data_IF_667657655623
#
_entry.id   IF_667657655623
#
_cell.length_a   1.000
_cell.length_b   1.000
_cell.length_c   1.000
_cell.angle_alpha   90.00
_cell.angle_beta   90.00
_cell.angle_gamma   90.00
#
_symmetry.space_group_name_H-M   'P 1'
#
loop_
_entity.id
_entity.type
_entity.pdbx_description
1 polymer ?
#
# COMPACT_ATOMS: atom_id res chain seq x y z
N UNK A 1 26.16 9.03 32.73
CA UNK A 1 25.44 10.23 32.13
C UNK A 1 23.75 10.07 32.46
N UNK A 2 22.82 10.98 33.43
CA UNK A 2 21.62 10.70 33.17
C UNK A 2 20.60 10.85 32.03
N UNK A 3 19.82 9.86 31.68
CA UNK A 3 19.18 10.14 30.34
C UNK A 3 18.21 11.80 30.36
N UNK A 4 18.45 12.19 29.74
CA UNK A 4 17.22 13.13 29.42
C UNK A 4 15.93 12.88 29.35
N UNK A 5 14.55 12.76 30.00
CA UNK A 5 13.60 12.79 29.75
C UNK A 5 13.05 13.81 28.55
N UNK A 6 13.26 13.07 27.51
CA UNK A 6 12.12 13.94 25.95
C UNK A 6 10.92 14.07 26.44
N UNK A 7 10.24 14.93 26.44
CA UNK A 7 8.42 15.06 26.13
C UNK A 7 8.43 15.12 25.04
N UNK A 8 6.88 14.20 24.21
CA UNK A 8 6.70 13.93 23.34
C UNK A 8 5.87 14.93 22.96
N UNK A 9 5.89 16.01 22.28
CA UNK A 9 4.72 16.99 21.86
C UNK A 9 3.76 16.38 20.57
N UNK A 10 2.13 16.40 20.58
CA UNK A 10 1.66 15.89 20.11
C UNK A 10 0.94 17.15 18.90
N UNK A 11 1.28 16.74 17.87
CA UNK A 11 0.45 17.61 16.75
C UNK A 11 -0.80 18.43 17.21
N UNK A 12 -1.54 18.30 17.99
CA UNK A 12 -2.58 19.14 18.36
C UNK A 12 -1.98 20.04 19.57
N UNK A 13 -0.54 19.68 20.42
CA UNK A 13 -0.76 20.83 21.57
C UNK A 13 0.40 21.84 20.70
N UNK A 14 1.27 21.24 19.31
CA UNK A 14 1.98 22.02 18.87
C UNK A 14 1.21 22.95 18.06
N UNK A 15 -0.02 22.96 17.40
CA UNK A 15 -1.36 23.76 16.87
C UNK A 15 -1.42 24.83 18.04
N UNK A 16 -2.12 24.19 18.84
CA UNK A 16 -2.48 25.56 20.73
C UNK A 16 -1.33 26.32 21.25
N UNK A 17 0.12 25.66 20.89
CA UNK A 17 0.83 26.72 21.06
C UNK A 17 0.89 27.69 19.78
N UNK A 18 1.03 27.38 18.38
CA UNK A 18 0.85 28.26 17.93
C UNK A 18 -0.39 29.18 17.65
N UNK A 19 -1.18 28.73 18.02
CA UNK A 19 -2.69 29.43 18.05
C UNK A 19 -2.05 30.54 19.40
N UNK A 20 -1.80 30.46 20.18
CA UNK A 20 -1.43 30.96 21.38
C UNK A 20 -0.54 32.38 21.17
N UNK A 21 0.19 31.80 20.44
CA UNK A 21 1.79 32.85 19.94
C UNK A 21 0.84 33.50 19.03
N UNK A 22 0.29 33.33 18.68
CA UNK A 22 -0.47 34.47 17.22
C UNK A 22 -1.49 35.67 18.20
N UNK A 23 -2.00 35.14 19.21
CA UNK A 23 -3.13 35.68 20.22
C UNK A 23 -2.06 36.61 20.97
N UNK A 24 -0.54 36.58 20.68
CA UNK A 24 0.28 37.32 21.78
C UNK A 24 0.78 37.18 22.87
N UNK A 25 0.06 35.03 23.30
CA UNK A 25 0.79 35.30 24.95
C UNK A 25 1.85 35.04 25.29
N UNK A 26 2.64 35.18 26.41
CA UNK A 26 4.05 35.09 26.62
C UNK A 26 4.41 34.26 27.03
N UNK A 27 5.86 33.67 26.19
CA UNK A 27 6.21 32.54 26.28
C UNK A 27 6.53 31.72 27.94
N UNK A 28 6.85 32.71 28.49
CA UNK A 28 6.24 32.55 30.10
C UNK A 28 4.96 31.94 30.21
N UNK A 29 4.13 31.93 30.18
CA UNK A 29 2.94 31.28 30.01
C UNK A 29 2.69 30.71 29.20
N UNK A 30 2.81 30.16 28.20
CA UNK A 30 2.85 28.83 27.63
C UNK A 30 3.44 27.72 27.56
N UNK A 31 4.83 28.18 28.29
CA UNK A 31 5.86 27.10 29.60
C UNK A 31 5.10 26.49 30.93
N UNK A 32 4.62 27.69 30.98
CA UNK A 32 3.64 26.89 33.19
C UNK A 32 2.56 26.05 31.79
N UNK A 33 2.12 26.23 31.64
CA UNK A 33 0.79 25.76 30.88
C UNK A 33 1.09 24.11 30.18
N UNK A 34 1.95 24.02 29.35
CA UNK A 34 2.40 22.91 28.63
C UNK A 34 3.77 22.11 29.45
N UNK A 35 4.13 22.82 30.66
CA UNK A 35 5.21 22.47 30.76
C UNK A 35 6.44 22.05 30.02
N UNK A 36 6.50 23.25 29.54
CA UNK A 36 7.62 23.02 28.16
C UNK A 36 8.94 24.24 28.05
N UNK A 37 10.01 23.79 27.91
CA UNK A 37 10.90 24.81 27.58
C UNK A 37 10.89 26.06 27.12
N UNK A 38 11.16 26.88 27.13
CA UNK A 38 10.98 28.30 26.34
C UNK A 38 11.88 27.83 24.90
N UNK A 39 12.75 27.32 24.93
CA UNK A 39 13.88 26.87 24.19
C UNK A 39 12.85 26.19 23.01
N UNK A 40 12.06 25.21 23.17
CA UNK A 40 11.55 24.49 22.54
C UNK A 40 10.05 25.42 21.55
N UNK A 41 9.21 26.08 22.53
CA UNK A 41 8.59 27.02 22.18
C UNK A 41 9.10 27.73 21.57
N UNK A 42 10.54 28.44 21.44
CA UNK A 42 10.95 29.02 20.14
C UNK A 42 11.13 28.05 18.89
N UNK A 43 11.57 26.75 18.79
CA UNK A 43 11.56 25.83 17.97
C UNK A 43 10.25 25.79 17.08
N UNK A 44 9.17 25.55 17.96
CA UNK A 44 8.26 25.69 17.18
C UNK A 44 7.65 26.62 16.58
N UNK A 45 7.86 27.66 16.85
CA UNK A 45 7.58 29.38 16.52
C UNK A 45 8.38 29.33 14.89
N UNK A 46 9.63 28.77 15.04
CA UNK A 46 10.51 28.34 13.43
C UNK A 46 9.46 27.46 12.63
N UNK A 47 9.17 26.77 13.19
CA UNK A 47 8.77 25.64 12.57
C UNK A 47 7.37 25.67 11.79
N UNK A 48 6.61 27.21 12.47
CA UNK A 48 4.98 26.93 12.24
C UNK A 48 4.91 26.59 11.02
N UNK A 49 4.76 27.40 10.04
CA UNK A 49 4.43 27.21 8.88
C UNK A 49 4.39 25.73 8.45
N UNK A 50 5.47 24.80 8.45
CA UNK A 50 5.91 23.17 8.25
C UNK A 50 4.52 23.00 8.65
N UNK A 51 4.69 22.74 10.23
CA UNK A 51 3.26 22.23 10.77
C UNK A 51 1.99 22.81 10.33
N UNK A 52 1.72 24.24 10.45
CA UNK A 52 0.49 24.62 9.88
C UNK A 52 0.17 23.56 8.00
N UNK A 53 1.26 23.70 7.08
CA UNK A 53 1.13 23.40 6.15
C UNK A 53 0.55 21.04 5.97
N UNK A 54 1.41 21.07 7.32
CA UNK A 54 0.90 19.61 7.30
C UNK A 54 -0.15 19.66 8.03
N UNK A 55 -0.87 19.99 8.97
CA UNK A 55 -2.20 20.24 9.44
C UNK A 55 -3.12 20.05 8.59
N UNK A 56 -3.10 21.45 7.51
CA UNK A 56 -3.84 22.03 6.12
C UNK A 56 -4.19 20.76 5.54
N UNK A 57 -3.43 19.49 5.34
CA UNK A 57 -3.38 18.48 4.51
C UNK A 57 -3.56 17.22 5.20
N UNK A 58 -3.81 17.32 6.45
CA UNK A 58 -4.45 15.84 7.82
C UNK A 58 -5.68 16.18 7.62
N UNK A 59 -6.33 17.62 7.81
CA UNK A 59 -7.93 18.00 7.67
C UNK A 59 -8.29 17.40 7.08
N UNK A 60 -8.34 16.90 6.07
CA UNK A 60 -8.79 16.39 4.69
C UNK A 60 -9.28 14.79 4.98
N UNK A 61 -8.56 14.79 5.56
CA UNK A 61 -9.09 13.05 5.78
C UNK A 61 -8.01 12.45 5.57
N UNK A 62 -6.98 11.56 7.05
CA UNK A 62 -6.20 10.73 7.05
C UNK A 62 -6.21 9.65 8.60
N UNK A 63 -7.53 8.68 7.84
CA UNK A 63 -7.29 7.70 8.99
C UNK A 63 -5.50 7.05 8.61
N UNK A 64 -5.10 6.61 9.42
CA UNK A 64 -3.83 5.58 9.44
C UNK A 64 -3.48 5.71 7.94
N UNK A 65 -2.39 6.28 7.50
CA UNK A 65 -1.85 6.27 6.02
C UNK A 65 -0.82 4.74 6.16
N UNK A 66 -1.63 3.98 4.72
CA UNK A 66 -1.32 2.90 4.53
C UNK A 66 -0.50 3.08 3.57
N UNK A 67 0.78 2.94 3.12
CA UNK A 67 1.60 3.24 2.04
C UNK A 67 1.81 1.80 1.55
N UNK A 68 1.28 2.25 0.46
CA UNK A 68 1.19 1.08 -0.48
C UNK A 68 2.93 0.83 -1.13
N UNK A 69 3.06 -0.42 -0.71
CA UNK A 69 4.72 -0.47 -1.89
C UNK A 69 4.68 -0.08 -3.00
N UNK A 70 5.80 0.75 -3.28
CA UNK A 70 5.84 0.91 -4.43
C UNK A 70 7.10 0.00 -5.49
N UNK A 71 5.71 -0.37 -6.61
CA UNK A 71 6.46 -1.59 -7.67
C UNK A 71 7.94 -1.47 -7.93
N UNK A 72 8.76 -1.85 -8.26
CA UNK A 72 10.18 -2.23 -8.54
C UNK A 72 10.44 -1.53 -9.58
N UNK A 73 9.46 -0.94 -10.11
CA UNK A 73 9.62 -0.68 -11.65
C UNK A 73 8.82 0.72 -11.91
N UNK A 74 9.05 1.57 -11.30
CA UNK A 74 7.96 3.13 -11.15
C UNK A 74 7.50 3.48 -12.46
N UNK A 75 9.03 3.33 -13.87
CA UNK A 75 8.56 3.49 -14.91
C UNK A 75 7.62 2.72 -15.78
N UNK A 76 8.07 1.87 -15.85
CA UNK A 76 7.10 0.67 -16.45
C UNK A 76 5.63 1.08 -16.18
N UNK A 77 5.31 1.21 -14.57
CA UNK A 77 3.80 1.25 -13.99
C UNK A 77 3.06 2.33 -14.69
N UNK A 78 3.83 3.50 -14.61
CA UNK A 78 3.83 4.91 -14.96
C UNK A 78 3.77 4.73 -16.97
N UNK A 79 4.00 4.08 -17.90
CA UNK A 79 3.88 3.97 -19.30
C UNK A 79 3.21 2.99 -19.00
N UNK A 80 2.68 1.75 -18.80
CA UNK A 80 1.71 1.02 -18.38
C UNK A 80 0.19 1.93 -18.25
N UNK A 81 0.23 2.79 -17.35
CA UNK A 81 -0.72 3.69 -16.65
C UNK A 81 -1.82 4.85 -18.19
N UNK A 82 -0.08 5.25 -18.61
CA UNK A 82 -0.54 6.20 -19.60
C UNK A 82 -0.79 5.63 -20.52
N UNK A 83 -0.04 4.30 -21.61
CA UNK A 83 -0.91 3.51 -22.51
C UNK A 83 -2.54 2.90 -22.06
N UNK A 84 -2.46 2.73 -20.66
CA UNK A 84 -4.13 2.50 -20.25
C UNK A 84 -5.24 3.49 -20.36
N UNK A 85 -4.60 4.19 -20.07
CA UNK A 85 -5.33 5.90 -20.25
C UNK A 85 -5.79 5.87 -21.51
N UNK A 86 -4.84 5.91 -22.52
CA UNK A 86 -4.47 6.43 -23.80
C UNK A 86 -5.69 5.17 -24.51
N UNK A 87 -5.62 3.86 -24.27
CA UNK A 87 -6.71 3.20 -25.11
C UNK A 87 -8.31 3.63 -24.21
N UNK A 88 -8.49 3.53 -23.12
CA UNK A 88 -9.80 3.99 -22.59
C UNK A 88 -10.56 4.58 -23.56
N UNK A 89 -11.42 3.71 -24.30
CA UNK A 89 -12.48 4.08 -25.58
C UNK A 89 -11.77 2.78 -26.99
N UNK A 90 -10.59 2.62 -26.97
CA UNK A 90 -10.46 1.50 -28.53
C UNK A 90 -11.34 0.19 -27.58
N UNK A 91 -11.24 0.17 -26.77
CA UNK A 91 -12.10 -1.65 -25.74
C UNK A 91 -13.55 -1.25 -25.91
N UNK A 92 -13.98 0.20 -25.54
CA UNK A 92 -15.34 0.06 -25.94
C UNK A 92 -16.32 0.18 -27.37
N UNK A 93 -15.01 0.71 -28.36
CA UNK A 93 -15.16 0.52 -29.82
C UNK A 93 -15.41 -0.02 -30.19
N UNK A 94 -14.22 -1.72 -30.64
CA UNK A 94 -14.52 -2.45 -30.14
C UNK A 94 -15.10 -3.47 -30.02
N UNK A 95 -15.86 -3.45 -28.88
CA UNK A 95 -16.87 -4.05 -28.11
C UNK A 95 -18.45 -3.55 -28.80
N UNK A 96 -18.34 -2.40 -29.11
CA UNK A 96 -19.54 -1.91 -30.12
C UNK A 96 -19.39 -2.10 -31.69
N UNK A 97 -18.35 -2.48 -32.04
CA UNK A 97 -18.06 -2.83 -33.39
C UNK A 97 -18.55 -4.14 -33.84
N UNK A 98 -18.04 -4.65 -32.67
CA UNK A 98 -17.97 -6.20 -32.83
C UNK A 98 -19.38 -6.74 -32.17
N UNK A 99 -20.10 -5.95 -31.49
CA UNK A 99 -21.36 -5.95 -30.66
C UNK A 99 -21.28 -7.59 -29.53
N UNK A 100 -19.67 -7.48 -29.24
CA UNK A 100 -19.18 -8.10 -27.98
C UNK A 100 -20.44 -7.48 -26.52
N UNK A 101 -21.47 -7.79 -26.12
CA UNK A 101 -22.09 -7.52 -25.24
C UNK A 101 -21.42 -8.34 -23.84
N UNK A 102 -21.77 -7.62 -22.52
CA UNK A 102 -20.96 -8.47 -21.38
C UNK A 102 -22.45 -9.10 -21.07
N UNK A 103 -22.38 -10.27 -21.29
CA UNK A 103 -23.59 -11.22 -20.90
C UNK A 103 -23.23 -11.47 -19.20
N UNK A 104 -24.08 -11.09 -18.88
CA UNK A 104 -24.30 -11.22 -17.34
C UNK A 104 -24.73 -12.92 -17.00
N UNK A 105 -23.07 -13.58 -17.02
CA UNK A 105 -22.65 -14.54 -16.31
C UNK A 105 -22.96 -14.57 -14.79
N UNK A 106 -24.78 -15.28 -14.65
CA UNK A 106 -25.11 -14.95 -13.54
C UNK A 106 -24.46 -16.34 -13.31
N UNK A 107 -23.66 -16.85 -12.22
CA UNK A 107 -23.06 -17.70 -11.35
C UNK A 107 -24.30 -18.91 -11.57
N UNK A 108 -24.84 -19.34 -12.18
CA UNK A 108 -24.82 -21.13 -11.86
C UNK A 108 -23.45 -21.17 -11.27
N UNK A 109 -23.53 -22.16 -10.25
CA UNK A 109 -22.46 -22.55 -9.96
C UNK A 109 -21.96 -23.48 -10.48
N UNK A 110 -20.85 -23.46 -12.14
CA UNK A 110 -20.46 -24.45 -12.53
C UNK A 110 -19.91 -25.48 -11.83
N UNK A 111 -21.00 -26.62 -11.58
CA UNK A 111 -19.91 -27.90 -11.11
C UNK A 111 -18.40 -28.04 -11.02
N UNK A 112 -17.47 -27.98 -10.19
CA UNK A 112 -15.97 -27.87 -9.82
C UNK A 112 -16.39 -29.43 -10.38
N UNK A 113 -16.13 -29.94 -11.34
CA UNK A 113 -15.68 -31.20 -11.83
C UNK A 113 -14.76 -31.38 -11.97
N UNK A 114 -13.95 -31.47 -10.52
CA UNK A 114 -12.15 -31.22 -10.78
C UNK A 114 -11.63 -32.55 -11.46
N UNK A 115 -12.58 -33.53 -11.47
CA UNK A 115 -12.07 -34.81 -12.49
C UNK A 115 -12.05 -34.69 -13.71
N UNK A 116 -12.24 -33.29 -14.33
CA UNK A 116 -12.38 -33.48 -16.11
C UNK A 116 -10.91 -32.50 -16.38
N UNK A 117 -10.44 -31.94 -14.74
CA UNK A 117 -8.84 -31.44 -14.81
C UNK A 117 -7.99 -32.15 -15.02
N UNK A 118 -8.05 -32.94 -13.92
CA UNK A 118 -7.04 -34.29 -13.93
C UNK A 118 -6.15 -34.52 -15.12
N UNK A 119 -6.59 -35.17 -16.61
CA UNK A 119 -5.57 -35.51 -17.04
C UNK A 119 -5.29 -34.40 -18.29
N UNK A 120 -5.43 -33.18 -17.71
CA UNK A 120 -4.39 -31.84 -18.47
C UNK A 120 -3.21 -31.77 -17.65
N UNK A 121 -3.48 -31.84 -16.35
CA UNK A 121 -2.90 -32.07 -15.05
C UNK A 121 -1.60 -32.71 -15.13
N UNK A 122 -1.70 -34.10 -15.86
CA UNK A 122 -1.13 -35.22 -15.80
C UNK A 122 -0.22 -34.78 -17.17
N UNK A 123 -0.68 -34.56 -18.36
CA UNK A 123 -0.35 -34.71 -19.89
C UNK A 123 0.85 -32.90 -19.47
N UNK A 124 0.65 -31.31 -19.10
CA UNK A 124 1.19 -31.09 -18.66
C UNK A 124 2.41 -31.15 -18.30
N UNK A 125 2.25 -31.78 -16.48
CA UNK A 125 3.35 -32.25 -15.67
C UNK A 125 4.21 -33.03 -16.84
N UNK A 126 3.84 -34.39 -17.88
CA UNK A 126 4.67 -35.19 -18.61
C UNK A 126 5.58 -34.65 -19.43
N UNK A 127 5.18 -32.85 -20.06
CA UNK A 127 5.21 -32.28 -20.71
C UNK A 127 6.91 -31.31 -20.06
N UNK A 128 6.77 -30.86 -18.84
CA UNK A 128 7.22 -29.93 -18.12
C UNK A 128 8.62 -31.14 -17.85
N UNK A 129 8.06 -32.21 -17.38
CA UNK A 129 9.70 -33.57 -17.00
C UNK A 129 10.41 -33.65 -17.71
N UNK A 130 9.70 -33.97 -19.24
CA UNK A 130 10.34 -33.88 -20.49
C UNK A 130 11.02 -32.95 -20.61
N UNK A 131 10.33 -31.66 -21.13
CA UNK A 131 11.50 -30.69 -21.70
C UNK A 131 12.64 -30.24 -20.61
N UNK A 132 12.52 -30.81 -19.39
CA UNK A 132 13.67 -30.44 -18.40
C UNK A 132 14.49 -31.71 -18.27
N UNK A 133 14.46 -32.66 -18.95
CA UNK A 133 15.28 -33.70 -18.71
C UNK A 133 15.70 -33.90 -17.31
N UNK A 134 14.61 -34.22 -16.43
CA UNK A 134 14.77 -34.61 -15.15
C UNK A 134 14.84 -35.62 -14.72
N UNK A 135 16.62 -36.02 -15.14
CA UNK A 135 16.69 -37.60 -15.33
C UNK A 135 16.58 -37.83 -13.86
N UNK A 136 15.99 -39.06 -13.58
CA UNK A 136 15.76 -40.08 -12.23
C UNK A 136 16.45 -40.42 -10.80
N UNK A 137 17.13 -39.19 -10.48
CA UNK A 137 18.02 -39.35 -9.29
C UNK A 137 17.58 -38.03 -8.33
N UNK A 138 16.93 -36.99 -8.61
CA UNK A 138 16.64 -36.50 -7.05
C UNK A 138 15.04 -36.28 -6.44
N UNK A 139 14.37 -37.13 -7.07
CA UNK A 139 12.75 -37.06 -6.62
C UNK A 139 12.73 -38.13 -5.51
N UNK A 140 13.53 -39.39 -4.70
CA UNK A 140 12.87 -40.07 -3.81
C UNK A 140 12.50 -39.07 -2.15
N UNK A 141 13.19 -38.28 -2.26
CA UNK A 141 13.73 -36.94 -0.87
C UNK A 141 12.61 -35.74 -1.10
N UNK A 142 12.38 -35.26 -1.96
CA UNK A 142 11.20 -34.01 -2.53
C UNK A 142 9.99 -33.88 -2.21
N UNK A 143 9.52 -35.37 -2.81
CA UNK A 143 8.12 -35.46 -3.15
C UNK A 143 7.90 -35.86 -1.90
N UNK A 144 8.30 -36.74 -0.76
CA UNK A 144 7.83 -37.55 0.13
C UNK A 144 7.58 -36.24 1.38
N UNK A 145 7.68 -35.38 1.37
CA UNK A 145 8.29 -33.92 2.37
C UNK A 145 6.77 -32.99 1.69
N UNK A 146 6.31 -33.13 0.53
CA UNK A 146 5.46 -32.07 0.60
C UNK A 146 4.02 -32.91 0.51
N UNK A 147 4.08 -34.04 0.21
CA UNK A 147 2.68 -34.78 0.59
C UNK A 147 2.34 -35.33 2.22
N UNK A 148 3.35 -34.45 3.23
CA UNK A 148 3.56 -35.17 4.51
C UNK A 148 2.95 -33.44 5.67
N UNK A 149 2.93 -32.62 4.99
CA UNK A 149 2.21 -31.27 5.76
C UNK A 149 1.03 -30.98 4.67
N UNK A 150 0.51 -31.54 4.23
CA UNK A 150 -1.26 -30.98 3.81
C UNK A 150 -1.88 -32.46 3.98
#
# INVERSE_FOLDING_TARGET
MASLKHKILTLEDEVKIIKLINFGHSYDAISKTFDIGKSTIGDIKKNKDSIMKFVSTTESGSKVRKTMKTADNVAQENALATWVAGSKGWLDRLKHSHRIRRLKITMEKLSNNESAIEPFRIELLLRVINEKNLSSDLQCRRIRIVLAVT
#
